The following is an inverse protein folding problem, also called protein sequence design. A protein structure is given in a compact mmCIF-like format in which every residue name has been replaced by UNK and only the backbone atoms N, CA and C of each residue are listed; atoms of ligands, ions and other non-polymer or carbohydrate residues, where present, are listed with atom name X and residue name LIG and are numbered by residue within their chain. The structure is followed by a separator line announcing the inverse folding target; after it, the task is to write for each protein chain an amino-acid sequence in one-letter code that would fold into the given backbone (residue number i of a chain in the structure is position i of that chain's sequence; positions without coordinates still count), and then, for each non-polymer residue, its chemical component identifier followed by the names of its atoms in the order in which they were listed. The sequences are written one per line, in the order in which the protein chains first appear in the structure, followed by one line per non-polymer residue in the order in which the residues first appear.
data_IF_476093754554
#
_entry.id   IF_476093754554
#
_cell.length_a   1.000
_cell.length_b   1.000
_cell.length_c   1.000
_cell.angle_alpha   90.00
_cell.angle_beta   90.00
_cell.angle_gamma   90.00
#
_symmetry.space_group_name_H-M   'P 1'
#
loop_
_entity.id
_entity.type
_entity.pdbx_description
1 polymer ?
#
# COMPACT_ATOMS: atom_id res chain seq x y z
N UNK A 1 2.61 11.54 -1.84
CA UNK A 1 2.37 10.75 -2.97
C UNK A 1 4.03 11.41 -3.32
N UNK A 2 4.39 10.19 -4.40
CA UNK A 2 5.81 10.24 -4.62
C UNK A 2 6.33 11.01 -5.63
N UNK A 3 7.63 11.96 -5.68
CA UNK A 3 7.59 12.81 -5.97
C UNK A 3 8.61 12.69 -7.37
N UNK A 4 9.16 13.76 -8.18
CA UNK A 4 10.12 14.37 -9.01
C UNK A 4 9.94 14.90 -10.30
N UNK A 5 10.89 14.89 -11.17
CA UNK A 5 10.98 15.93 -12.26
C UNK A 5 9.87 15.88 -13.08
N UNK A 6 8.78 15.04 -13.33
CA UNK A 6 7.66 14.19 -14.07
C UNK A 6 6.18 15.21 -13.74
N UNK A 7 6.66 16.28 -12.29
CA UNK A 7 4.89 16.14 -11.38
C UNK A 7 4.66 17.81 -11.58
N UNK A 8 5.25 18.72 -12.44
CA UNK A 8 4.17 19.63 -12.92
C UNK A 8 4.85 20.71 -11.17
N UNK A 9 5.17 20.52 -10.30
CA UNK A 9 5.09 21.38 -9.00
C UNK A 9 6.90 21.27 -8.15
N UNK A 10 7.03 22.41 -7.46
CA UNK A 10 8.31 22.61 -7.59
C UNK A 10 8.55 21.43 -6.22
N UNK A 11 10.17 21.41 -5.62
CA UNK A 11 10.44 20.51 -4.91
C UNK A 11 9.80 20.85 -3.67
N UNK A 12 9.87 22.60 -3.02
CA UNK A 12 9.14 22.89 -2.09
C UNK A 12 7.69 22.43 -1.95
N UNK A 13 6.93 22.35 -3.02
CA UNK A 13 5.72 21.39 -2.97
C UNK A 13 5.38 20.27 -2.65
N UNK A 14 6.14 19.76 -3.22
CA UNK A 14 6.73 17.92 -3.08
C UNK A 14 7.15 18.02 -1.91
N UNK A 15 8.25 18.32 -1.08
CA UNK A 15 8.56 18.20 -0.03
C UNK A 15 7.17 18.72 1.44
N UNK A 16 7.04 19.64 1.03
CA UNK A 16 5.38 19.89 1.62
C UNK A 16 4.69 19.04 1.71
N UNK A 17 4.35 18.05 0.70
CA UNK A 17 3.54 17.10 0.74
C UNK A 17 3.39 15.69 1.93
N UNK A 18 4.53 15.89 2.25
CA UNK A 18 5.45 15.23 3.15
C UNK A 18 4.91 15.22 4.65
N UNK A 19 4.87 17.02 5.01
CA UNK A 19 4.59 17.50 6.30
C UNK A 19 4.09 17.11 7.01
N UNK A 20 4.02 16.14 8.12
CA UNK A 20 3.55 15.69 9.45
C UNK A 20 3.80 14.17 9.16
N UNK A 21 4.18 13.85 8.39
CA UNK A 21 4.76 11.82 8.58
C UNK A 21 6.30 11.88 8.89
N UNK A 22 5.97 11.00 9.89
CA UNK A 22 6.66 11.03 11.23
C UNK A 22 7.00 9.48 10.20
N UNK A 23 6.62 8.65 9.71
CA UNK A 23 7.28 7.45 9.16
C UNK A 23 6.73 6.89 7.66
N UNK A 24 7.48 6.34 6.58
CA UNK A 24 6.86 6.16 5.57
C UNK A 24 7.13 4.89 5.46
N UNK A 25 5.75 3.78 4.78
CA UNK A 25 7.06 2.47 4.85
C UNK A 25 5.79 2.18 3.05
N UNK A 26 7.35 1.97 2.31
CA UNK A 26 6.17 1.80 0.91
C UNK A 26 6.45 -0.05 0.62
N UNK A 27 5.15 -0.76 -0.30
CA UNK A 27 5.54 -1.81 -0.03
C UNK A 27 5.04 -2.18 -1.16
N UNK A 28 6.19 -2.80 -2.69
CA UNK A 28 5.60 -2.92 -3.67
C UNK A 28 4.66 -4.45 -3.61
N UNK A 29 3.61 -4.42 -4.39
CA UNK A 29 2.49 -5.29 -3.90
C UNK A 29 2.23 -6.05 -5.30
N UNK A 30 2.81 -5.57 -6.38
CA UNK A 30 3.04 -6.45 -7.85
C UNK A 30 3.65 -5.61 -8.70
N UNK A 31 4.27 -6.09 -9.92
CA UNK A 31 5.02 -5.66 -11.16
C UNK A 31 4.28 -6.31 -12.20
N UNK A 32 4.11 -5.65 -13.12
CA UNK A 32 3.44 -6.05 -15.03
C UNK A 32 4.08 -5.37 -15.87
N UNK A 33 4.97 -5.93 -16.93
CA UNK A 33 5.70 -5.04 -17.22
C UNK A 33 6.37 -3.62 -16.84
N UNK A 34 6.18 -2.64 -17.20
CA UNK A 34 6.60 -1.08 -16.68
C UNK A 34 6.52 -0.89 -15.49
N UNK A 35 4.87 -1.17 -15.46
CA UNK A 35 3.86 -0.48 -13.97
C UNK A 35 4.24 -1.48 -12.93
N UNK A 36 4.71 -0.94 -11.82
CA UNK A 36 4.92 -1.76 -10.42
C UNK A 36 3.63 -0.79 -9.32
N UNK A 37 2.77 -2.05 -9.06
CA UNK A 37 2.03 -1.58 -7.91
C UNK A 37 2.82 -1.56 -6.32
N UNK A 38 1.70 -0.33 -5.80
CA UNK A 38 2.83 -0.02 -4.67
C UNK A 38 1.64 0.32 -3.31
N UNK A 39 1.69 -0.03 -2.19
CA UNK A 39 1.55 0.28 -1.28
C UNK A 39 1.97 0.89 -0.60
N UNK A 40 1.54 2.26 0.33
CA UNK A 40 1.95 3.52 1.15
C UNK A 40 1.38 3.63 2.13
N UNK A 41 1.97 3.23 3.35
CA UNK A 41 1.91 3.54 4.78
C UNK A 41 2.20 4.90 5.58
N UNK A 42 1.45 5.66 5.53
CA UNK A 42 2.58 7.24 5.73
C UNK A 42 2.00 7.53 7.47
N UNK A 43 2.40 7.52 8.30
CA UNK A 43 2.66 7.15 9.39
C UNK A 43 2.41 8.87 10.28
N UNK A 44 1.66 9.71 10.39
CA UNK A 44 1.62 10.70 11.09
C UNK A 44 2.18 11.41 12.29
N UNK A 45 2.78 12.62 12.29
CA UNK A 45 2.86 12.64 13.87
C UNK A 45 2.19 12.88 14.67
N UNK A 46 0.91 12.69 14.29
CA UNK A 46 -0.31 12.79 15.58
C UNK A 46 -0.88 11.03 15.85
N UNK A 47 0.01 10.26 15.13
CA UNK A 47 -0.14 8.88 15.47
C UNK A 47 -1.14 8.05 14.31
N UNK A 48 -1.83 8.95 13.49
CA UNK A 48 -2.97 8.28 12.28
C UNK A 48 -1.76 8.23 11.26
N UNK A 49 -2.07 6.99 10.54
CA UNK A 49 -1.69 6.56 9.52
C UNK A 49 -2.73 6.93 8.49
N UNK A 50 -2.11 7.74 7.13
CA UNK A 50 -2.81 7.55 6.04
C UNK A 50 -2.41 6.97 4.79
N UNK A 51 -3.11 5.68 4.54
CA UNK A 51 -2.85 4.39 3.61
C UNK A 51 -3.14 4.73 2.18
N UNK A 52 -2.35 4.78 1.12
CA UNK A 52 -2.17 4.94 -0.08
C UNK A 52 -2.01 3.61 -1.14
N UNK A 53 -2.71 3.31 -2.09
CA UNK A 53 -2.92 2.64 -3.19
C UNK A 53 -2.53 3.35 -4.47
N UNK A 54 -1.74 2.58 -5.41
CA UNK A 54 -1.21 3.23 -6.21
C UNK A 54 -0.34 2.49 -7.34
N UNK A 55 0.30 3.03 -8.42
CA UNK A 55 1.22 2.43 -8.99
C UNK A 55 2.34 3.25 -9.31
N UNK A 56 3.58 3.20 -10.86
CA UNK A 56 4.35 3.94 -10.53
C UNK A 56 4.47 3.00 -12.16
N UNK A 57 5.01 4.10 -13.74
CA UNK A 57 5.72 3.36 -14.18
C UNK A 57 7.07 3.42 -14.43
N UNK A 58 8.29 2.76 -14.90
CA UNK A 58 9.50 2.69 -14.77
C UNK A 58 9.52 2.60 -16.67
N UNK A 59 10.58 3.23 -16.89
CA UNK A 59 10.55 3.29 -18.34
C UNK A 59 12.44 3.82 -18.63
N UNK A 60 12.87 2.89 -19.14
CA UNK A 60 14.65 2.97 -19.29
C UNK A 60 15.31 2.98 -17.92
N UNK A 61 14.79 2.50 -16.90
CA UNK A 61 15.43 2.55 -15.29
C UNK A 61 15.43 3.85 -14.26
N UNK A 62 14.15 4.49 -15.06
CA UNK A 62 13.77 5.71 -14.12
C UNK A 62 12.36 5.60 -14.19
N UNK A 63 11.67 6.11 -13.09
CA UNK A 63 10.35 5.86 -12.90
C UNK A 63 9.70 7.52 -13.37
N UNK A 64 8.61 7.36 -14.68
CA UNK A 64 8.72 8.23 -15.55
C UNK A 64 6.53 8.92 -14.85
N UNK A 65 6.34 7.94 -14.50
CA UNK A 65 4.86 8.63 -13.90
C UNK A 65 4.58 7.51 -12.43
N UNK A 66 3.79 8.51 -11.63
CA UNK A 66 3.08 7.79 -10.81
C UNK A 66 1.92 8.46 -10.31
N UNK A 67 0.97 7.18 -9.91
CA UNK A 67 -0.38 7.89 -8.99
C UNK A 67 -0.94 7.23 -7.71
N UNK A 68 -0.85 7.63 -6.95
CA UNK A 68 -1.42 7.10 -5.26
C UNK A 68 -2.74 8.05 -5.00
N UNK A 69 -3.43 7.49 -4.67
CA UNK A 69 -4.81 6.99 -4.11
C UNK A 69 -5.01 7.19 -2.48
N UNK A 70 -5.87 7.92 -1.90
CA UNK A 70 -5.72 7.48 -0.27
C UNK A 70 -6.59 6.98 -0.36
N UNK A 71 -6.49 5.81 -0.09
CA UNK A 71 -7.91 5.00 0.67
C UNK A 71 -8.54 5.98 2.27
N UNK A 72 -9.38 6.31 1.98
CA UNK A 72 -10.19 7.08 2.84
C UNK A 72 -10.62 5.63 3.66
N UNK A 73 -10.00 5.30 4.55
CA UNK A 73 -10.63 4.75 5.97
C UNK A 73 -11.06 5.33 7.28
N UNK A 74 -12.47 5.44 7.25
CA UNK A 74 -12.84 5.88 8.76
C UNK A 74 -11.55 4.89 10.18
N UNK A 75 -11.29 5.70 11.21
CA UNK A 75 -10.20 5.11 11.73
C UNK A 75 -10.92 3.91 12.64
N UNK A 76 -9.98 3.18 12.93
CA UNK A 76 -8.33 3.59 13.65
C UNK A 76 -7.33 2.17 13.54
N UNK A 77 -6.30 1.88 14.71
CA UNK A 77 -5.09 1.43 14.44
C UNK A 77 -5.15 0.13 14.39
N UNK A 78 -6.37 -0.67 13.87
CA UNK A 78 -6.44 -1.69 14.00
C UNK A 78 -7.44 -2.45 12.53
N UNK A 79 -6.40 -2.87 11.37
CA UNK A 79 -6.94 -3.48 10.20
C UNK A 79 -8.72 -4.20 10.32
N UNK A 80 -9.35 -4.03 9.60
CA UNK A 80 -10.47 -5.23 9.77
C UNK A 80 -9.99 -6.47 9.90
N UNK A 81 -10.06 -7.12 10.80
CA UNK A 81 -10.00 -9.01 11.04
C UNK A 81 -11.37 -9.53 9.85
N UNK A 82 -10.51 -9.60 8.42
CA UNK A 82 -10.97 -10.51 6.97
C UNK A 82 -10.54 -11.88 8.06
N UNK A 83 -11.93 -12.65 7.35
CA UNK A 83 -11.57 -14.38 7.44
C UNK A 83 -12.25 -14.91 6.46
N UNK A 84 -11.28 -16.14 6.45
CA UNK A 84 -11.79 -16.58 5.21
C UNK A 84 -13.39 -17.05 5.09
N UNK A 85 -13.64 -17.47 3.75
CA UNK A 85 -15.45 -18.13 3.58
C UNK A 85 -16.26 -19.03 5.05
N UNK A 86 -15.09 -19.88 5.60
CA UNK A 86 -14.65 -20.91 6.51
C UNK A 86 -15.25 -20.18 8.11
N UNK A 87 -15.07 -18.66 8.12
CA UNK A 87 -14.65 -18.09 9.69
C UNK A 87 -13.21 -18.32 9.73
N UNK A 88 -12.39 -18.62 9.78
CA UNK A 88 -11.02 -18.89 10.23
C UNK A 88 -10.14 -17.26 9.63
N UNK A 89 -8.75 -17.11 10.62
CA UNK A 89 -8.15 -16.13 10.04
C UNK A 89 -7.23 -16.94 9.50
N UNK A 90 -6.82 -15.61 8.16
CA UNK A 90 -5.98 -15.74 7.11
C UNK A 90 -4.99 -15.95 7.91
N UNK A 91 -3.85 -16.73 6.77
CA UNK A 91 -2.82 -17.32 7.83
C UNK A 91 -1.66 -16.99 6.32
N UNK A 92 -0.49 -16.67 6.69
CA UNK A 92 0.69 -15.97 5.54
C UNK A 92 0.88 -17.46 4.72
N UNK A 93 0.96 -16.88 3.20
CA UNK A 93 0.79 -17.46 2.18
C UNK A 93 -0.26 -18.06 1.56
N UNK A 94 -1.59 -17.54 2.28
CA UNK A 94 -2.48 -18.12 2.27
C UNK A 94 -3.22 -17.29 0.78
N UNK A 95 -4.12 -17.65 -0.17
CA UNK A 95 -4.53 -16.87 -0.99
C UNK A 95 -5.62 -15.80 -0.28
N UNK A 96 -5.53 -14.57 -0.71
CA UNK A 96 -6.35 -13.71 -0.73
C UNK A 96 -7.40 -13.43 -1.59
N UNK A 97 -8.80 -12.87 -0.86
CA UNK A 97 -9.46 -12.58 -2.93
C UNK A 97 -8.82 -11.27 -3.71
N UNK A 98 -9.29 -11.56 -5.10
CA UNK A 98 -9.22 -10.40 -6.10
C UNK A 98 -9.31 -9.08 -5.22
N UNK A 99 -10.83 -8.91 -4.33
CA UNK A 99 -11.59 -8.07 -4.06
C UNK A 99 -10.64 -7.35 -2.92
N UNK A 100 -9.46 -7.92 -1.94
CA UNK A 100 -9.25 -7.68 -0.86
C UNK A 100 -7.61 -7.42 -1.46
N UNK A 101 -7.28 -7.26 -2.54
CA UNK A 101 -5.99 -6.92 -3.17
C UNK A 101 -5.77 -5.37 -2.34
N UNK A 102 -4.01 -5.50 -1.71
CA UNK A 102 -3.51 -3.99 -1.02
C UNK A 102 -4.57 -3.61 0.39
N UNK A 103 -5.47 -4.96 0.41
CA UNK A 103 -5.87 -4.83 1.72
C UNK A 103 -4.83 -5.53 2.83
N UNK A 104 -5.21 -4.71 4.23
CA UNK A 104 -4.20 -5.52 5.62
C UNK A 104 -5.77 -5.97 5.86
N UNK A 105 -5.07 -7.00 6.70
CA UNK A 105 -6.01 -7.47 8.06
C UNK A 105 -5.04 -8.48 9.28
N UNK A 106 -5.31 -8.78 10.35
CA UNK A 106 -4.43 -9.72 11.33
C UNK A 106 -5.17 -11.32 10.92
N UNK A 107 -3.71 -12.18 11.68
CA UNK A 107 -3.76 -13.33 11.64
C UNK A 107 -4.12 -13.63 13.57
N UNK A 108 -4.64 -14.98 13.41
CA UNK A 108 -4.91 -15.32 14.81
C UNK A 108 -3.65 -15.03 15.95
N UNK A 109 -2.67 -14.45 15.80
CA UNK A 109 -1.88 -13.86 16.61
C UNK A 109 -1.59 -12.28 16.72
N UNK A 110 -2.66 -11.94 16.42
CA UNK A 110 -2.76 -10.03 15.55
C UNK A 110 -1.56 -9.63 14.77
N UNK A 111 -1.18 -10.48 14.21
CA UNK A 111 0.36 -10.09 12.88
C UNK A 111 -0.75 -9.50 11.77
N UNK A 112 0.01 -8.72 11.39
CA UNK A 112 -0.38 -7.66 10.03
C UNK A 112 -0.19 -8.86 9.28
N UNK A 113 -1.19 -8.60 8.39
CA UNK A 113 -1.22 -9.33 6.82
C UNK A 113 -1.51 -8.79 5.69
N UNK A 114 -0.79 -8.27 4.59
CA UNK A 114 -0.88 -7.74 3.72
C UNK A 114 -1.55 -8.94 1.97
N UNK A 115 -2.15 -8.24 1.47
CA UNK A 115 -2.94 -8.94 0.16
C UNK A 115 -1.94 -8.68 -0.89
N UNK A 116 -0.85 -9.61 -1.46
CA UNK A 116 -0.42 -9.07 -2.89
C UNK A 116 -0.36 -9.96 -3.65
N UNK A 117 0.16 -9.13 -4.68
CA UNK A 117 0.11 -10.42 -5.62
C UNK A 117 1.35 -10.34 -6.05
N UNK A 118 1.19 -12.12 -6.25
CA UNK A 118 2.46 -13.27 -6.02
C UNK A 118 2.20 -14.47 -7.18
N UNK A 119 3.51 -14.32 -8.19
CA UNK A 119 3.32 -15.91 -9.09
C UNK A 119 2.30 -15.88 -9.78
N UNK A 120 1.32 -14.94 -10.24
CA UNK A 120 0.17 -15.08 -10.98
C UNK A 120 -1.26 -15.12 -9.80
N UNK A 121 -0.88 -14.90 -8.54
CA UNK A 121 -2.61 -14.76 -7.69
C UNK A 121 -2.17 -14.00 -6.61
N UNK A 122 -3.19 -13.72 -5.77
CA UNK A 122 -2.59 -13.02 -4.81
C UNK A 122 -2.93 -13.91 -3.34
N UNK A 123 -2.06 -13.45 -2.28
CA UNK A 123 -1.64 -14.48 -1.19
C UNK A 123 -1.42 -13.29 -0.12
N UNK A 124 -2.04 -13.47 1.37
CA UNK A 124 -1.33 -12.90 2.22
C UNK A 124 -0.23 -13.01 2.51
N UNK A 125 0.40 -11.71 3.01
CA UNK A 125 1.84 -11.43 3.39
C UNK A 125 2.65 -10.91 4.52
#
# INVERSE_FOLDING_TARGET
MLGGDNLGSSYDAFAAGFAGTAHDTLIITGARGDTVQVHLEALQDDGTTKVYNGSYIVHNGAIVEGHLTQVTTLAPTTAPILKAPNGDFYRRGEFCPTADAGLTTQDANGNTLICVFESGRYHWH
#
